data_IF_610559925547
#
_entry.id   IF_610559925547
#
_cell.length_a   1.000
_cell.length_b   1.000
_cell.length_c   1.000
_cell.angle_alpha   90.00
_cell.angle_beta   90.00
_cell.angle_gamma   90.00
#
_symmetry.space_group_name_H-M   'P 1'
#
loop_
_entity.id
_entity.type
_entity.pdbx_description
1 polymer ?
#
# COMPACT_ATOMS: atom_id res chain seq x y z
N UNK A 1 11.98 -14.91 -9.13
CA UNK A 1 11.05 -15.14 -7.87
C UNK A 1 10.07 -15.81 -8.56
N UNK A 2 9.61 -16.77 -8.36
CA UNK A 2 8.39 -17.82 -8.89
C UNK A 2 7.17 -16.89 -8.73
N UNK A 3 6.73 -15.94 -9.77
CA UNK A 3 5.66 -15.14 -9.53
C UNK A 3 4.56 -15.53 -8.98
N UNK A 4 3.64 -14.77 -7.99
CA UNK A 4 2.37 -15.43 -7.97
C UNK A 4 2.14 -16.32 -6.40
N UNK A 5 3.05 -16.66 -6.61
CA UNK A 5 3.14 -17.68 -4.75
C UNK A 5 3.14 -16.53 -3.52
N UNK A 6 2.12 -16.92 -2.76
CA UNK A 6 1.92 -16.29 -1.20
C UNK A 6 3.41 -16.03 -0.19
N UNK A 7 3.84 -14.93 -0.26
CA UNK A 7 5.11 -14.74 0.97
C UNK A 7 4.95 -15.43 2.19
N UNK A 8 5.71 -16.86 2.67
CA UNK A 8 5.67 -17.14 4.11
C UNK A 8 6.96 -16.68 4.77
N UNK A 9 6.50 -16.09 5.64
CA UNK A 9 7.60 -15.38 6.56
C UNK A 9 8.43 -16.58 7.58
N UNK A 10 7.82 -17.90 7.36
CA UNK A 10 8.00 -18.92 8.51
C UNK A 10 8.92 -19.66 7.53
N UNK A 11 8.06 -20.02 6.18
CA UNK A 11 8.94 -20.40 5.06
C UNK A 11 10.35 -19.99 4.93
N UNK A 12 10.24 -18.79 4.37
CA UNK A 12 11.62 -17.82 4.61
C UNK A 12 12.36 -17.95 5.56
N UNK A 13 11.86 -18.20 6.63
CA UNK A 13 13.05 -18.94 8.02
C UNK A 13 13.46 -19.61 8.20
N UNK A 14 12.27 -20.90 7.60
CA UNK A 14 12.78 -22.43 7.54
C UNK A 14 14.19 -22.32 6.32
N UNK A 15 14.31 -21.63 5.47
CA UNK A 15 15.53 -21.32 4.43
C UNK A 15 16.39 -20.43 4.87
N UNK A 16 17.10 -20.29 6.12
CA UNK A 16 18.26 -19.29 6.65
C UNK A 16 17.92 -17.90 6.85
N UNK A 17 16.51 -17.62 7.05
CA UNK A 17 16.35 -16.16 7.25
C UNK A 17 15.97 -16.05 8.37
N UNK A 18 16.46 -15.16 9.10
CA UNK A 18 16.35 -14.35 10.46
C UNK A 18 15.77 -13.32 10.28
N UNK A 19 14.28 -13.18 10.94
CA UNK A 19 13.19 -12.12 11.20
C UNK A 19 13.68 -11.84 12.34
N UNK A 20 13.83 -10.36 12.56
CA UNK A 20 13.21 -9.60 13.73
C UNK A 20 12.49 -8.89 13.88
N UNK A 21 12.16 -8.53 15.15
CA UNK A 21 11.10 -7.37 15.40
C UNK A 21 11.42 -6.20 14.77
N UNK A 22 10.29 -4.79 14.70
CA UNK A 22 10.56 -3.53 14.53
C UNK A 22 11.79 -3.02 14.87
N UNK A 23 12.98 -2.49 14.16
CA UNK A 23 14.24 -1.58 14.66
C UNK A 23 14.22 -0.75 15.42
N UNK A 24 14.49 -0.44 16.69
CA UNK A 24 14.20 0.91 17.49
C UNK A 24 15.31 1.71 17.52
N UNK A 25 16.45 1.10 17.55
CA UNK A 25 17.56 2.13 17.83
C UNK A 25 19.36 1.45 17.22
N UNK A 26 19.63 2.26 16.75
CA UNK A 26 21.26 1.41 16.76
C UNK A 26 22.71 2.75 17.71
N UNK A 27 23.19 1.94 18.31
CA UNK A 27 23.87 2.34 19.12
C UNK A 27 25.58 1.85 19.37
N UNK A 28 26.54 1.96 18.97
CA UNK A 28 27.85 1.85 19.01
C UNK A 28 28.16 0.22 18.35
N UNK A 29 27.08 0.19 17.08
CA UNK A 29 27.89 -1.12 16.35
C UNK A 29 26.19 -2.02 16.97
N UNK A 30 25.26 -1.80 17.83
CA UNK A 30 24.58 -2.68 18.14
C UNK A 30 23.49 -1.92 17.56
N UNK A 31 22.21 -2.67 17.03
CA UNK A 31 21.06 -2.77 16.88
C UNK A 31 20.11 -3.23 17.78
N UNK A 32 18.90 -2.97 17.98
CA UNK A 32 18.51 -2.84 18.86
C UNK A 32 16.55 -3.31 18.48
N UNK A 33 15.39 -3.79 18.58
CA UNK A 33 15.00 -4.31 17.82
C UNK A 33 13.79 -4.73 18.89
N UNK A 34 12.28 -4.29 18.56
CA UNK A 34 11.02 -3.95 19.56
C UNK A 34 11.23 -5.70 20.06
N UNK A 35 10.56 -6.08 21.04
CA UNK A 35 9.46 -7.79 21.27
C UNK A 35 8.59 -7.52 21.09
N UNK A 36 8.01 -7.15 19.25
CA UNK A 36 6.95 -7.46 18.83
C UNK A 36 6.62 -8.37 17.40
N UNK A 37 8.14 -9.16 16.87
CA UNK A 37 7.88 -9.94 15.68
C UNK A 37 7.12 -11.06 16.00
N UNK A 38 6.14 -11.62 16.55
CA UNK A 38 5.34 -12.76 16.74
C UNK A 38 4.10 -12.09 17.28
N UNK A 39 4.00 -11.15 17.81
CA UNK A 39 2.38 -10.17 17.69
C UNK A 39 1.82 -9.72 16.13
N UNK A 40 3.59 -9.31 15.78
CA UNK A 40 2.61 -8.61 14.24
C UNK A 40 2.93 -9.98 12.88
N UNK A 41 3.46 -10.55 13.16
CA UNK A 41 3.02 -12.11 12.50
C UNK A 41 1.80 -12.72 12.67
N UNK A 42 1.40 -12.89 13.40
CA UNK A 42 0.12 -12.71 13.98
C UNK A 42 -0.64 -12.60 13.96
N UNK A 43 -0.92 -11.10 13.69
CA UNK A 43 -2.01 -10.12 13.26
C UNK A 43 -1.59 -9.90 11.22
N UNK A 44 -0.88 -10.64 10.66
CA UNK A 44 -0.44 -10.64 9.66
C UNK A 44 -1.43 -11.80 9.08
N UNK A 45 -1.26 -13.27 9.93
CA UNK A 45 -1.79 -14.37 9.59
C UNK A 45 -3.26 -14.04 9.90
N UNK A 46 -3.87 -13.42 10.69
CA UNK A 46 -5.21 -13.30 10.99
C UNK A 46 -5.64 -12.69 10.06
N UNK A 47 -5.46 -11.34 9.37
CA UNK A 47 -5.71 -10.81 8.22
C UNK A 47 -5.63 -10.89 7.25
N UNK A 48 -5.00 -12.08 6.58
CA UNK A 48 -4.47 -13.24 5.22
C UNK A 48 -5.94 -14.05 5.49
N UNK A 49 -6.43 -14.48 6.72
CA UNK A 49 -7.15 -15.29 7.17
C UNK A 49 -8.33 -14.68 6.91
N UNK A 50 -8.90 -13.17 7.10
CA UNK A 50 -10.01 -12.77 6.89
C UNK A 50 -10.56 -12.40 5.76
N UNK A 51 -9.24 -12.20 5.09
CA UNK A 51 -9.31 -12.33 3.23
C UNK A 51 -10.05 -12.86 2.37
N UNK A 52 -9.17 -14.49 3.10
CA UNK A 52 -9.77 -15.76 2.26
C UNK A 52 -11.07 -15.44 2.78
N UNK A 53 -11.44 -15.82 4.07
CA UNK A 53 -13.28 -15.36 4.41
C UNK A 53 -13.86 -14.35 3.41
N UNK A 54 -13.84 -13.63 3.31
CA UNK A 54 -14.53 -12.80 2.71
C UNK A 54 -14.51 -12.79 0.94
N UNK A 55 -13.58 -13.59 0.98
CA UNK A 55 -13.22 -14.03 -1.07
C UNK A 55 -14.18 -15.43 -0.94
N UNK A 56 -14.21 -15.87 -0.03
CA UNK A 56 -15.36 -17.71 -0.04
C UNK A 56 -16.50 -16.85 0.32
N UNK A 57 -17.23 -15.62 0.95
CA UNK A 57 -18.42 -15.14 1.19
C UNK A 57 -18.64 -14.47 0.18
N UNK A 58 -17.84 -13.97 -0.85
CA UNK A 58 -18.33 -13.50 -2.01
C UNK A 58 -18.45 -14.47 -3.32
N UNK A 59 -17.49 -15.52 -3.31
CA UNK A 59 -18.12 -16.67 -3.86
C UNK A 59 -19.48 -17.52 -3.71
N UNK A 60 -19.76 -17.71 -2.72
CA UNK A 60 -21.14 -18.01 -2.13
C UNK A 60 -21.89 -17.21 -2.31
N UNK A 61 -22.23 -16.10 -1.99
CA UNK A 61 -22.70 -14.93 -2.67
C UNK A 61 -23.36 -14.94 -4.28
N UNK A 62 -22.23 -14.89 -5.05
CA UNK A 62 -22.25 -14.55 -6.19
C UNK A 62 -22.39 -16.22 -7.39
N UNK A 63 -22.66 -16.90 -6.80
CA UNK A 63 -22.88 -18.48 -7.03
C UNK A 63 -21.37 -18.65 -8.00
N UNK A 64 -20.64 -18.02 -7.74
CA UNK A 64 -19.53 -18.65 -8.76
C UNK A 64 -18.83 -20.00 -8.60
N UNK A 65 -18.29 -20.46 -9.63
CA UNK A 65 -17.92 -21.85 -10.08
C UNK A 65 -16.62 -22.05 -9.71
N UNK A 66 -16.01 -21.83 -8.71
CA UNK A 66 -14.27 -21.92 -8.00
C UNK A 66 -13.94 -22.87 -7.59
N UNK A 67 -12.78 -23.67 -7.71
CA UNK A 67 -12.82 -24.36 -6.67
C UNK A 67 -11.75 -24.08 -5.59
N UNK A 68 -12.11 -25.24 -4.46
CA UNK A 68 -11.61 -24.37 -2.83
C UNK A 68 -10.32 -24.90 -2.89
N UNK A 69 -9.67 -23.96 -2.34
CA UNK A 69 -8.19 -23.80 -2.23
C UNK A 69 -7.59 -23.91 -0.06
N UNK A 70 -7.85 -25.42 0.05
CA UNK A 70 -7.52 -25.57 1.47
C UNK A 70 -6.23 -25.44 2.28
N UNK A 71 -5.48 -25.68 1.06
CA UNK A 71 -3.68 -25.45 1.13
C UNK A 71 -3.46 -23.56 1.62
N UNK A 72 -3.96 -23.00 1.18
CA UNK A 72 -3.99 -21.26 1.48
C UNK A 72 -4.06 -21.10 2.91
N UNK A 73 -4.91 -22.09 3.53
CA UNK A 73 -4.97 -21.78 4.94
C UNK A 73 -4.60 -22.73 5.68
N UNK A 74 -3.44 -23.35 5.11
CA UNK A 74 -2.46 -23.60 6.42
C UNK A 74 -1.09 -23.28 6.86
N UNK A 75 -1.35 -22.82 8.08
CA UNK A 75 0.14 -22.25 8.52
C UNK A 75 1.10 -23.11 9.37
N UNK A 76 2.22 -22.91 8.88
CA UNK A 76 3.43 -23.68 9.10
C UNK A 76 3.50 -23.43 10.52
N UNK A 77 4.46 -24.63 11.56
CA UNK A 77 5.20 -23.84 12.98
C UNK A 77 6.00 -22.79 12.81
N UNK A 78 5.94 -22.07 14.02
CA UNK A 78 6.17 -20.55 14.45
C UNK A 78 8.09 -20.85 14.59
N UNK A 79 8.90 -20.18 13.54
CA UNK A 79 10.17 -20.44 14.08
C UNK A 79 11.09 -20.04 15.07
N UNK A 80 12.41 -20.35 14.98
CA UNK A 80 12.83 -20.03 16.58
C UNK A 80 12.79 -18.54 17.11
N UNK A 81 13.41 -17.73 15.45
CA UNK A 81 13.23 -16.26 15.77
C UNK A 81 11.73 -15.80 16.19
N UNK A 82 11.26 -16.23 15.99
CA UNK A 82 9.51 -15.76 16.77
C UNK A 82 9.44 -16.37 18.50
N UNK A 83 9.82 -17.76 18.58
CA UNK A 83 9.58 -18.17 19.94
C UNK A 83 10.84 -17.67 20.73
N UNK A 84 12.13 -17.18 20.41
CA UNK A 84 13.21 -16.75 20.82
C UNK A 84 13.61 -15.59 19.96
N UNK A 85 13.28 -14.35 19.99
CA UNK A 85 13.61 -13.32 19.56
C UNK A 85 15.21 -12.81 19.84
N UNK A 86 15.53 -12.17 18.71
CA UNK A 86 17.42 -11.52 19.05
C UNK A 86 16.23 -10.13 19.01
N UNK A 87 16.57 -9.97 20.38
CA UNK A 87 16.20 -7.84 20.80
C UNK A 87 17.01 -7.00 20.40
N UNK A 88 19.00 -7.77 20.24
CA UNK A 88 20.06 -6.72 20.21
C UNK A 88 20.75 -7.25 19.53
N UNK A 89 21.16 -6.78 18.58
CA UNK A 89 22.35 -7.77 17.67
C UNK A 89 23.64 -6.42 17.25
N UNK A 90 24.77 -7.19 17.62
CA UNK A 90 26.14 -6.27 17.22
C UNK A 90 26.56 -6.50 15.63
N UNK A 91 26.24 -5.75 14.92
CA UNK A 91 26.71 -5.78 13.62
C UNK A 91 28.30 -6.85 12.60
N UNK A 92 28.97 -6.21 13.52
CA UNK A 92 30.60 -6.53 13.61
C UNK A 92 30.43 -8.22 14.22
N UNK A 93 30.31 -8.50 15.47
CA UNK A 93 30.02 -9.35 15.71
C UNK A 93 29.11 -10.74 15.07
N UNK A 94 28.49 -10.05 14.75
CA UNK A 94 27.51 -10.92 13.70
C UNK A 94 27.71 -11.48 12.32
N UNK A 95 29.38 -10.46 11.87
CA UNK A 95 29.75 -10.50 10.43
C UNK A 95 28.79 -10.30 9.47
N UNK A 96 28.16 -8.99 9.95
CA UNK A 96 26.98 -7.99 9.02
C UNK A 96 28.33 -7.42 8.40
N UNK A 97 28.61 -6.68 6.92
CA UNK A 97 29.04 -6.27 6.19
C UNK A 97 28.52 -5.16 5.42
N UNK A 98 26.94 -5.52 5.65
CA UNK A 98 26.12 -4.54 4.56
C UNK A 98 24.66 -4.83 4.83
N UNK A 99 24.16 -3.34 4.56
CA UNK A 99 23.04 -3.15 4.87
C UNK A 99 22.28 -2.32 3.69
N UNK A 100 20.67 -3.35 3.41
CA UNK A 100 20.19 -2.85 2.55
C UNK A 100 18.50 -2.42 3.16
N UNK A 101 18.26 -1.19 2.77
CA UNK A 101 17.36 -0.28 3.06
C UNK A 101 16.40 -0.62 2.02
N UNK A 102 15.37 -1.68 2.20
CA UNK A 102 14.22 -1.92 1.40
C UNK A 102 12.82 -1.98 2.11
N UNK A 103 12.72 -0.21 3.13
CA UNK A 103 11.24 0.20 3.36
C UNK A 103 10.83 1.12 3.13
N UNK A 104 10.89 1.33 1.42
CA UNK A 104 10.00 1.69 0.60
C UNK A 104 10.60 3.69 0.37
N UNK A 105 9.47 4.23 -0.11
CA UNK A 105 9.79 5.49 -0.46
C UNK A 105 8.57 6.38 0.10
N UNK A 106 8.43 7.99 0.19
CA UNK A 106 7.45 8.75 0.33
C UNK A 106 6.94 9.28 -0.98
N UNK A 107 6.13 9.93 -0.71
CA UNK A 107 5.57 11.38 -2.17
C UNK A 107 6.35 12.49 -1.35
N UNK A 108 6.93 13.82 -2.41
CA UNK A 108 7.50 14.75 -1.87
C UNK A 108 6.10 15.78 -2.68
N UNK A 109 5.42 16.68 -2.51
CA UNK A 109 4.89 17.19 -2.70
C UNK A 109 5.30 18.94 -2.86
N UNK A 110 6.42 19.00 -2.10
CA UNK A 110 6.79 20.52 -1.56
C UNK A 110 6.95 21.51 -2.88
N UNK A 111 6.89 21.18 -4.66
CA UNK A 111 6.88 21.39 -5.37
C UNK A 111 5.69 22.30 -5.70
N UNK A 112 4.66 21.39 -5.45
CA UNK A 112 2.77 22.00 -5.83
C UNK A 112 2.53 22.63 -4.95
N UNK A 113 2.89 24.41 -4.78
CA UNK A 113 2.27 25.16 -4.03
C UNK A 113 1.00 25.24 -4.08
N UNK A 114 0.40 24.74 -3.66
CA UNK A 114 -1.41 24.70 -3.35
C UNK A 114 -1.48 24.59 -2.00
N UNK A 115 -3.00 24.91 -1.72
CA UNK A 115 -3.36 24.68 -0.35
C UNK A 115 -4.27 22.78 -0.29
N UNK A 116 -4.07 21.80 -1.19
CA UNK A 116 -4.91 20.98 -1.42
C UNK A 116 -3.78 19.42 -0.71
N UNK A 117 -3.16 20.13 0.69
CA UNK A 117 -2.97 18.21 1.15
C UNK A 117 -3.38 18.81 2.96
N UNK A 118 -3.49 17.55 3.49
CA UNK A 118 -3.34 17.51 4.84
C UNK A 118 -2.42 17.78 5.77
N UNK A 119 -2.80 17.53 7.05
CA UNK A 119 -1.15 17.66 8.09
C UNK A 119 -0.63 16.78 8.11
N UNK A 120 -0.61 15.57 7.23
CA UNK A 120 0.14 14.74 6.84
C UNK A 120 0.98 14.84 5.74
N UNK A 121 0.65 15.34 5.08
CA UNK A 121 1.30 16.57 3.46
C UNK A 121 0.42 15.33 2.48
N UNK A 122 -0.63 14.91 2.77
CA UNK A 122 -1.10 13.57 2.00
C UNK A 122 -2.34 14.38 0.58
N UNK A 123 -2.47 14.39 -0.33
CA UNK A 123 -3.11 15.03 -1.32
C UNK A 123 -4.81 15.20 -0.46
N UNK A 124 -5.39 15.96 -0.10
CA UNK A 124 -6.90 16.19 -0.23
C UNK A 124 -7.72 16.02 -1.63
N UNK A 125 -8.15 14.97 -1.61
CA UNK A 125 -9.40 14.30 -3.08
C UNK A 125 -10.47 12.94 -2.63
N UNK A 126 -11.19 13.76 -3.86
CA UNK A 126 -11.90 12.46 -3.82
C UNK A 126 -12.00 11.50 -4.96
N UNK A 127 -11.54 10.22 -4.92
CA UNK A 127 -10.67 9.70 -6.16
C UNK A 127 -10.12 10.09 -7.20
N UNK A 128 -9.01 11.64 -6.57
CA UNK A 128 -8.46 11.80 -7.49
C UNK A 128 -8.58 13.04 -7.72
N UNK A 129 -9.63 13.84 -8.12
CA UNK A 129 -10.51 15.05 -7.88
C UNK A 129 -10.03 15.90 -6.49
N UNK A 130 -8.91 16.99 -6.69
CA UNK A 130 -8.54 17.74 -5.81
C UNK A 130 -9.40 18.39 -4.92
N UNK A 131 -9.48 19.24 -3.73
CA UNK A 131 -10.20 20.45 -3.53
C UNK A 131 -10.02 22.02 -4.34
N UNK A 132 -8.60 22.21 -4.83
CA UNK A 132 -8.76 23.33 -6.09
C UNK A 132 -8.75 22.37 -7.29
N UNK A 133 -9.62 23.14 -7.62
CA UNK A 133 -10.02 23.08 -9.23
C UNK A 133 -9.22 23.21 -10.40
N UNK A 134 -8.73 22.18 -10.62
CA UNK A 134 -7.92 21.98 -12.33
C UNK A 134 -6.91 21.24 -11.20
N UNK A 135 -6.39 20.75 -10.71
CA UNK A 135 -5.50 20.07 -9.64
C UNK A 135 -6.33 18.37 -9.68
N UNK A 136 -5.37 17.39 -9.89
CA UNK A 136 -5.94 16.11 -10.00
C UNK A 136 -4.53 15.39 -9.63
N UNK A 137 -4.99 14.15 -8.74
CA UNK A 137 -3.80 13.14 -8.09
C UNK A 137 -4.43 11.94 -8.93
N UNK A 138 -3.38 11.44 -9.47
CA UNK A 138 -3.33 9.75 -9.75
C UNK A 138 -2.70 8.77 -9.70
N UNK A 139 -2.65 7.30 -9.37
CA UNK A 139 -2.05 6.48 -9.26
C UNK A 139 -1.56 6.67 -7.54
N UNK A 140 -2.65 6.91 -6.45
CA UNK A 140 -2.31 7.14 -5.11
C UNK A 140 -2.66 6.11 -4.29
N UNK A 141 -1.71 5.28 -3.22
CA UNK A 141 -2.47 4.32 -2.85
C UNK A 141 -3.97 3.94 -2.64
N UNK A 142 -4.70 3.36 -2.39
CA UNK A 142 -6.33 3.43 -2.00
C UNK A 142 -6.80 4.08 -2.77
N UNK A 143 -6.37 5.10 -3.59
CA UNK A 143 -6.76 6.24 -4.65
C UNK A 143 -8.60 6.03 -4.68
N UNK A 144 -9.41 5.07 -5.64
CA UNK A 144 -10.55 4.22 -5.75
C UNK A 144 -10.83 3.01 -4.75
N UNK A 145 -9.58 2.23 -5.02
CA UNK A 145 -9.51 0.83 -5.12
C UNK A 145 -8.40 0.69 -4.28
N UNK A 146 -8.16 -0.60 -4.24
CA UNK A 146 -6.80 -1.64 -3.77
C UNK A 146 -5.66 -1.44 -4.58
N UNK A 147 -6.16 -1.90 -6.17
CA UNK A 147 -5.93 -1.65 -7.21
C UNK A 147 -4.37 -0.51 -7.84
N UNK A 148 -5.01 0.85 -7.37
CA UNK A 148 -4.85 2.52 -8.21
C UNK A 148 -3.47 2.68 -7.65
N UNK A 149 -2.79 2.54 -7.11
CA UNK A 149 -1.04 2.24 -7.07
C UNK A 149 -0.35 1.32 -8.17
N UNK A 150 -1.48 0.25 -8.61
CA UNK A 150 -0.38 -0.72 -9.06
C UNK A 150 -0.66 0.00 -10.88
N UNK A 151 0.41 -0.36 -11.81
CA UNK A 151 0.43 -0.26 -13.15
C UNK A 151 -1.33 -1.30 -13.82
N UNK A 152 -1.18 -2.40 -13.59
CA UNK A 152 -2.35 -3.25 -13.73
C UNK A 152 -3.99 -2.38 -13.51
N UNK A 153 -3.91 -1.65 -12.61
CA UNK A 153 -5.37 -1.22 -12.19
C UNK A 153 -5.30 -0.10 -12.16
N UNK A 154 -3.73 1.13 -12.18
CA UNK A 154 -4.55 2.44 -12.09
C UNK A 154 -5.31 2.93 -13.14
N UNK A 155 -5.62 1.98 -14.51
CA UNK A 155 -6.29 2.74 -15.90
C UNK A 155 -7.82 3.34 -15.21
N UNK A 156 -8.52 2.74 -14.23
CA UNK A 156 -9.63 3.10 -13.64
C UNK A 156 -9.66 4.41 -13.17
N UNK A 157 -8.47 4.62 -12.32
CA UNK A 157 -8.52 6.20 -11.72
C UNK A 157 -8.03 7.37 -12.62
N UNK A 158 -7.52 6.66 -13.88
CA UNK A 158 -7.35 7.87 -15.07
C UNK A 158 -8.71 7.95 -15.98
N UNK A 159 -9.46 6.94 -16.25
CA UNK A 159 -10.24 7.07 -16.85
C UNK A 159 -11.22 7.99 -16.12
N UNK A 160 -11.56 7.39 -14.56
CA UNK A 160 -12.24 8.79 -14.12
C UNK A 160 -12.01 10.05 -13.86
N UNK A 161 -10.24 10.79 -13.81
CA UNK A 161 -10.19 11.81 -13.61
C UNK A 161 -9.88 12.60 -15.24
N UNK A 162 -10.14 11.70 -16.34
CA UNK A 162 -10.08 12.28 -17.54
C UNK A 162 -11.31 12.59 -17.58
N UNK A 163 -12.22 11.69 -17.79
CA UNK A 163 -14.26 12.01 -17.88
C UNK A 163 -14.45 13.27 -17.17
N UNK A 164 -13.74 13.56 -15.68
CA UNK A 164 -14.07 14.88 -15.10
C UNK A 164 -13.64 16.01 -15.25
N UNK A 165 -11.95 15.90 -16.01
CA UNK A 165 -11.76 17.12 -16.65
C UNK A 165 -12.31 17.17 -18.15
N UNK A 166 -12.80 16.35 -18.76
CA UNK A 166 -13.46 16.40 -20.24
C UNK A 166 -14.91 17.41 -19.37
N UNK A 167 -15.40 16.92 -18.59
CA UNK A 167 -16.74 17.37 -18.32
C UNK A 167 -16.28 18.88 -18.08
N UNK A 168 -15.66 19.39 -16.92
CA UNK A 168 -15.32 20.49 -16.48
C UNK A 168 -14.56 21.27 -17.84
N UNK A 169 -13.81 21.17 -18.62
CA UNK A 169 -13.85 22.16 -20.13
C UNK A 169 -14.78 22.49 -20.52
N UNK A 170 -15.98 20.94 -21.06
CA UNK A 170 -17.23 21.73 -21.68
C UNK A 170 -18.38 22.58 -20.73
N UNK A 171 -18.31 22.84 -19.50
CA UNK A 171 -19.03 23.71 -18.76
C UNK A 171 -18.25 24.83 -18.70
N UNK A 172 -16.70 25.08 -18.52
CA UNK A 172 -15.58 26.30 -18.94
C UNK A 172 -16.00 26.91 -20.20
N UNK A 173 -16.17 25.99 -21.29
CA UNK A 173 -16.54 26.53 -22.35
C UNK A 173 -17.75 27.12 -22.70
N UNK A 174 -18.36 26.43 -22.55
CA UNK A 174 -20.68 27.02 -22.34
C UNK A 174 -20.43 28.51 -21.20
N UNK A 175 -19.97 28.05 -20.24
CA UNK A 175 -19.70 29.85 -19.65
C UNK A 175 -19.23 30.57 -19.91
N UNK A 176 -17.84 30.49 -21.23
CA UNK A 176 -17.35 31.27 -21.58
C UNK A 176 -18.11 32.05 -23.07
N UNK A 177 -18.66 30.91 -23.77
CA UNK A 177 -19.66 31.59 -24.99
C UNK A 177 -20.74 32.28 -24.09
N UNK A 178 -21.38 31.95 -23.07
CA UNK A 178 -22.96 32.70 -22.98
C UNK A 178 -22.45 34.31 -22.27
N UNK A 179 -21.04 33.99 -21.67
CA UNK A 179 -20.75 35.40 -21.19
C UNK A 179 -20.53 36.65 -22.26
N UNK A 180 -19.56 36.00 -23.68
CA UNK A 180 -19.47 36.50 -25.04
C UNK A 180 -20.71 37.40 -25.36
N UNK A 181 -21.64 36.28 -25.59
CA UNK A 181 -23.13 36.68 -25.36
C UNK A 181 -23.67 38.04 -24.95
N UNK A 182 -23.62 38.07 -23.68
CA UNK A 182 -24.32 39.02 -23.00
C UNK A 182 -23.10 40.38 -22.62
N UNK A 183 -22.19 40.49 -23.10
CA UNK A 183 -21.42 41.74 -23.58
C UNK A 183 -20.88 41.84 -24.95
N UNK A 184 -21.78 41.84 -25.60
CA UNK A 184 -22.25 42.28 -27.23
C UNK A 184 -23.43 42.59 -27.53
N UNK A 185 -24.64 42.18 -26.43
CA UNK A 185 -25.68 43.14 -26.31
C UNK A 185 -25.23 44.08 -25.62
#
# INVERSE_FOLDING_TARGET
ARGGQTIDFRRLAAQGMTLVGRTESYRHGVMTFAPDLAKNIARGDANYMSVLDEADAYVARNGLDLPPEPEARKIGPDPRCMTDPILELNLSEAGIGSIIWATGFTVDYNWLKVDVFDERGKPKHQRGVSTEPGIYFLGLPWQSRRGSSFIWGVWHDAQHVADHISTQRKYLAYHASAKRETKVA
#
